data_IF_781840269094
#
_entry.id   IF_781840269094
#
_cell.length_a   1.000
_cell.length_b   1.000
_cell.length_c   1.000
_cell.angle_alpha   90.00
_cell.angle_beta   90.00
_cell.angle_gamma   90.00
#
_symmetry.space_group_name_H-M   'P 1'
#
loop_
_entity.id
_entity.type
_entity.pdbx_description
1 polymer ?
#
# COMPACT_ATOMS: atom_id res chain seq x y z
N UNK A 1 -10.09 -34.05 -10.20
CA UNK A 1 -9.27 -33.80 -9.38
C UNK A 1 -8.10 -32.27 -9.99
N UNK A 2 -8.41 -31.29 -9.60
CA UNK A 2 -7.95 -29.84 -9.87
C UNK A 2 -6.81 -29.88 -9.25
N UNK A 3 -5.79 -29.65 -9.82
CA UNK A 3 -4.49 -28.80 -9.47
C UNK A 3 -4.08 -27.81 -9.40
N UNK A 4 -4.98 -27.37 -8.56
CA UNK A 4 -5.32 -25.70 -8.35
C UNK A 4 -3.92 -25.09 -7.86
N UNK A 5 -4.20 -24.32 -9.15
CA UNK A 5 -2.69 -23.15 -8.90
C UNK A 5 -2.27 -22.54 -7.34
N UNK A 6 -3.12 -22.61 -6.81
CA UNK A 6 -3.29 -21.92 -5.16
C UNK A 6 -2.02 -22.45 -4.55
N UNK A 7 -1.62 -23.80 -4.63
CA UNK A 7 -0.67 -23.94 -3.30
C UNK A 7 0.99 -24.24 -4.15
N UNK A 8 1.28 -23.65 -5.82
CA UNK A 8 2.44 -23.63 -5.85
C UNK A 8 3.08 -22.23 -5.28
N UNK A 9 1.99 -21.27 -5.05
CA UNK A 9 2.55 -19.85 -5.14
C UNK A 9 2.89 -19.44 -4.23
N UNK A 10 2.87 -20.17 -2.98
CA UNK A 10 3.64 -20.19 -1.55
C UNK A 10 4.88 -19.90 -1.67
N UNK A 11 5.71 -20.46 -2.65
CA UNK A 11 7.05 -21.03 -2.48
C UNK A 11 8.55 -19.57 -2.37
N UNK A 12 7.34 -18.42 -2.53
CA UNK A 12 8.74 -17.18 -3.46
C UNK A 12 7.79 -16.42 -3.26
N UNK A 13 6.99 -15.84 -2.10
CA UNK A 13 5.91 -14.57 -2.12
C UNK A 13 6.81 -13.26 -2.09
N UNK A 14 7.85 -13.25 -1.19
CA UNK A 14 8.73 -11.95 -0.92
C UNK A 14 9.24 -11.48 -2.55
N UNK A 15 9.62 -12.09 -3.26
CA UNK A 15 9.87 -11.42 -4.70
C UNK A 15 8.93 -11.44 -5.90
N UNK A 16 7.45 -11.92 -5.70
CA UNK A 16 6.20 -11.78 -6.91
C UNK A 16 5.65 -10.49 -6.46
N UNK A 17 5.40 -9.61 -7.93
CA UNK A 17 4.89 -8.25 -7.74
C UNK A 17 3.70 -8.45 -8.96
N UNK A 18 2.51 -8.21 -8.09
CA UNK A 18 1.45 -8.32 -9.87
C UNK A 18 1.52 -6.79 -10.56
N UNK A 19 1.42 -7.25 -11.53
CA UNK A 19 1.83 -6.16 -12.69
C UNK A 19 0.66 -4.83 -12.49
N UNK A 20 -0.54 -5.69 -12.35
CA UNK A 20 -2.03 -4.15 -11.83
C UNK A 20 -0.93 -3.56 -10.96
N UNK A 21 -1.14 -4.30 -9.68
CA UNK A 21 -0.92 -3.41 -8.18
C UNK A 21 0.97 -2.44 -8.85
N UNK A 22 1.05 -3.24 -9.56
CA UNK A 22 2.91 -2.38 -9.74
C UNK A 22 2.56 -1.31 -11.06
N UNK A 23 1.72 -1.36 -11.78
CA UNK A 23 1.41 -0.09 -13.00
C UNK A 23 0.27 0.40 -12.24
N UNK A 24 -0.40 0.54 -11.12
CA UNK A 24 -1.00 1.64 -10.58
C UNK A 24 -0.32 2.85 -10.25
N UNK A 25 1.28 2.51 -9.77
CA UNK A 25 2.17 3.18 -8.86
C UNK A 25 3.18 3.97 -10.36
N UNK A 26 3.20 3.08 -11.21
CA UNK A 26 3.57 3.69 -13.00
C UNK A 26 2.64 5.42 -13.44
N UNK A 27 1.20 4.69 -13.58
CA UNK A 27 0.42 5.37 -13.93
C UNK A 27 0.08 6.42 -13.33
N UNK A 28 0.14 6.73 -11.54
CA UNK A 28 -0.54 7.58 -11.04
C UNK A 28 0.41 8.42 -10.38
N UNK A 29 0.46 9.64 -10.74
CA UNK A 29 1.13 10.74 -10.34
C UNK A 29 1.45 11.18 -8.63
N UNK A 30 0.57 10.39 -7.72
CA UNK A 30 0.67 10.91 -6.51
C UNK A 30 1.75 10.39 -5.79
N UNK A 31 2.80 9.86 -6.02
CA UNK A 31 4.21 9.33 -5.33
C UNK A 31 4.65 9.91 -6.59
N UNK A 32 6.22 10.53 -5.96
CA UNK A 32 7.27 11.34 -6.38
C UNK A 32 8.38 10.11 -6.49
N UNK A 33 9.08 9.81 -8.08
CA UNK A 33 10.61 9.43 -8.36
C UNK A 33 11.80 10.07 -8.18
N UNK A 34 11.59 10.94 -7.00
CA UNK A 34 12.84 11.82 -6.61
C UNK A 34 13.71 10.94 -6.05
N UNK A 35 14.96 10.52 -6.46
CA UNK A 35 15.85 10.17 -5.63
C UNK A 35 17.19 9.46 -6.17
N UNK A 36 18.32 8.52 -5.58
CA UNK A 36 19.37 8.49 -6.25
C UNK A 36 19.43 7.02 -6.27
N UNK A 37 18.47 6.10 -5.72
CA UNK A 37 18.56 4.50 -5.60
C UNK A 37 17.96 4.01 -7.06
N UNK A 38 16.89 4.73 -7.99
CA UNK A 38 16.00 4.35 -8.73
C UNK A 38 15.68 2.24 -9.13
N UNK A 39 15.23 2.43 -7.62
CA UNK A 39 15.07 1.13 -7.50
C UNK A 39 13.67 0.59 -8.20
N UNK A 40 12.37 1.75 -8.08
CA UNK A 40 11.31 0.84 -8.99
C UNK A 40 11.64 1.42 -10.42
N UNK A 41 12.16 2.47 -10.53
CA UNK A 41 12.54 1.99 -12.04
C UNK A 41 13.39 0.75 -12.62
N UNK A 42 13.69 0.01 -11.83
CA UNK A 42 14.86 -1.19 -11.97
C UNK A 42 13.37 -2.27 -11.92
N UNK A 43 12.88 -2.26 -10.72
CA UNK A 43 11.69 -2.80 -11.05
C UNK A 43 10.80 -2.60 -12.17
N UNK A 44 10.47 -1.56 -12.72
CA UNK A 44 9.73 -1.12 -14.09
C UNK A 44 10.38 -2.26 -15.26
N UNK A 45 11.55 -2.06 -15.74
CA UNK A 45 12.16 -2.97 -16.53
C UNK A 45 11.98 -4.35 -16.49
N UNK A 46 12.29 -4.86 -14.92
CA UNK A 46 11.51 -6.38 -14.54
C UNK A 46 10.40 -6.50 -15.42
N UNK A 47 9.25 -5.77 -15.07
CA UNK A 47 8.00 -5.71 -14.81
C UNK A 47 7.68 -6.26 -16.42
N UNK A 48 8.76 -5.43 -17.66
CA UNK A 48 8.54 -5.50 -19.25
C UNK A 48 9.36 -6.84 -19.67
N UNK A 49 10.37 -7.30 -19.15
CA UNK A 49 10.71 -8.19 -19.37
C UNK A 49 10.47 -9.83 -19.72
N UNK A 50 10.45 -10.28 -20.85
CA UNK A 50 9.82 -11.37 -20.91
C UNK A 50 10.84 -12.94 -20.49
N UNK A 51 9.57 -13.72 -19.98
CA UNK A 51 9.55 -15.01 -19.31
C UNK A 51 9.88 -15.70 -20.09
N UNK A 52 9.61 -15.78 -21.33
CA UNK A 52 9.86 -16.98 -22.43
C UNK A 52 10.48 -15.98 -23.85
N UNK A 53 10.83 -16.61 -24.56
CA UNK A 53 10.96 -15.82 -26.13
C UNK A 53 9.93 -16.06 -26.69
N UNK A 54 10.16 -14.96 -27.20
CA UNK A 54 8.71 -14.47 -28.15
C UNK A 54 9.08 -13.62 -29.25
N UNK A 55 8.68 -13.95 -30.51
CA UNK A 55 8.90 -12.96 -31.52
C UNK A 55 7.90 -11.82 -31.64
N UNK A 56 8.47 -10.85 -31.90
CA UNK A 56 7.38 -9.55 -31.73
C UNK A 56 7.83 -8.57 -32.83
N UNK A 57 6.79 -8.62 -33.50
CA UNK A 57 6.92 -7.35 -34.79
C UNK A 57 6.56 -5.74 -34.55
N UNK A 58 7.29 -5.00 -35.01
CA UNK A 58 7.67 -3.84 -34.80
C UNK A 58 7.62 -3.10 -36.14
N UNK A 59 6.45 -2.41 -36.38
CA UNK A 59 7.08 -1.52 -37.94
C UNK A 59 6.60 -2.89 -38.77
N UNK A 60 7.62 -2.94 -39.62
CA UNK A 60 7.80 -4.19 -40.95
C UNK A 60 8.82 -5.24 -40.02
N UNK A 61 9.34 -4.95 -39.26
CA UNK A 61 10.49 -5.65 -38.93
C UNK A 61 10.06 -7.00 -37.71
N UNK A 62 10.37 -7.95 -37.57
CA UNK A 62 10.07 -8.94 -36.48
C UNK A 62 11.82 -9.31 -35.90
N UNK A 63 11.34 -9.13 -34.67
CA UNK A 63 12.27 -9.83 -33.69
C UNK A 63 12.22 -10.31 -32.90
N UNK A 64 13.51 -11.33 -32.14
CA UNK A 64 13.27 -12.33 -30.90
C UNK A 64 13.34 -11.64 -29.92
N UNK A 65 12.73 -11.44 -28.88
CA UNK A 65 13.03 -11.60 -27.26
C UNK A 65 13.17 -12.37 -26.69
N UNK A 66 14.22 -13.04 -26.81
CA UNK A 66 14.87 -13.91 -25.52
C UNK A 66 14.21 -13.76 -24.06
N UNK A 67 14.23 -14.88 -22.88
CA UNK A 67 14.02 -14.61 -21.64
C UNK A 67 15.10 -13.59 -21.07
N UNK A 68 14.12 -12.31 -20.18
CA UNK A 68 15.00 -11.47 -19.62
C UNK A 68 15.39 -10.27 -20.66
N UNK A 69 14.61 -10.07 -21.68
CA UNK A 69 14.46 -8.89 -22.92
C UNK A 69 13.29 -8.41 -22.81
N UNK A 70 13.58 -6.91 -23.26
CA UNK A 70 12.32 -6.34 -24.20
C UNK A 70 12.77 -5.52 -24.87
N UNK A 71 12.32 -5.48 -26.38
CA UNK A 71 12.07 -4.17 -27.23
C UNK A 71 11.31 -3.22 -27.29
N UNK A 72 11.39 -2.08 -27.30
CA UNK A 72 11.17 -1.05 -27.06
C UNK A 72 11.69 0.11 -28.03
N UNK A 73 10.67 1.33 -28.33
CA UNK A 73 11.27 2.71 -28.44
C UNK A 73 11.77 3.35 -27.32
N UNK A 74 12.98 4.01 -28.01
CA UNK A 74 13.52 4.77 -26.94
C UNK A 74 12.19 5.63 -26.39
N UNK A 75 11.03 6.62 -26.70
CA UNK A 75 10.47 7.23 -26.72
C UNK A 75 9.49 6.88 -25.30
N UNK A 76 9.38 4.97 -25.07
CA UNK A 76 8.72 4.41 -24.39
C UNK A 76 9.35 4.33 -22.78
N UNK A 77 10.29 5.03 -22.67
CA UNK A 77 11.81 4.52 -21.60
C UNK A 77 10.70 5.57 -20.27
N UNK A 78 11.00 7.85 -20.79
CA UNK A 78 10.38 7.97 -20.07
C UNK A 78 9.18 7.70 -19.07
N UNK A 79 8.29 7.11 -19.55
CA UNK A 79 7.13 7.18 -19.43
C UNK A 79 7.30 5.64 -18.00
N UNK A 80 7.64 4.88 -18.29
CA UNK A 80 8.42 3.48 -17.64
C UNK A 80 9.64 3.71 -16.76
N UNK A 81 10.54 4.69 -16.80
CA UNK A 81 11.35 5.20 -15.82
C UNK A 81 10.69 6.05 -14.77
N UNK A 82 9.84 6.81 -15.15
CA UNK A 82 9.12 7.77 -14.43
C UNK A 82 9.94 8.76 -14.86
N UNK A 83 10.82 9.36 -15.85
CA UNK A 83 11.56 10.32 -16.10
C UNK A 83 11.18 11.29 -17.59
N UNK A 84 11.91 12.54 -17.16
CA UNK A 84 11.46 13.42 -17.98
C UNK A 84 11.60 13.38 -19.17
N UNK A 85 13.12 12.75 -19.70
CA UNK A 85 13.30 13.19 -21.01
C UNK A 85 14.09 11.35 -21.71
N UNK A 86 14.35 11.28 -22.89
CA UNK A 86 14.95 10.28 -23.58
C UNK A 86 16.29 9.98 -22.67
N UNK A 87 16.98 11.30 -22.83
CA UNK A 87 18.21 11.79 -22.14
C UNK A 87 18.32 10.62 -21.06
N UNK A 88 17.82 11.64 -20.34
CA UNK A 88 17.32 10.86 -18.29
C UNK A 88 17.25 9.22 -18.75
N UNK A 89 16.64 8.83 -19.28
CA UNK A 89 16.18 7.32 -19.49
C UNK A 89 17.62 6.62 -20.30
N UNK A 90 18.11 7.07 -21.17
CA UNK A 90 19.37 6.58 -21.18
C UNK A 90 20.12 6.68 -20.17
N UNK A 91 20.66 7.70 -19.43
CA UNK A 91 21.81 8.03 -18.51
C UNK A 91 21.12 6.93 -17.23
N UNK A 92 19.94 6.76 -16.97
CA UNK A 92 19.58 5.61 -16.09
C UNK A 92 19.45 3.95 -16.68
N UNK A 93 19.43 3.95 -17.78
CA UNK A 93 19.53 2.64 -18.15
C UNK A 93 21.43 2.61 -18.49
N UNK A 94 22.48 3.90 -18.91
CA UNK A 94 23.86 3.63 -18.04
C UNK A 94 23.92 3.41 -17.01
N UNK A 95 23.48 3.86 -15.88
CA UNK A 95 23.47 3.51 -14.53
C UNK A 95 23.52 1.97 -14.01
N UNK A 96 22.48 1.71 -15.01
CA UNK A 96 22.25 0.06 -14.33
C UNK A 96 22.94 -0.87 -15.53
N UNK A 97 23.57 -0.62 -16.09
CA UNK A 97 24.58 -1.13 -17.30
C UNK A 97 25.88 -1.39 -16.30
N UNK A 98 26.49 0.20 -15.68
CA UNK A 98 27.58 0.05 -15.10
C UNK A 98 27.25 -0.77 -13.85
N UNK A 99 26.21 -0.75 -13.22
CA UNK A 99 25.84 -1.51 -11.90
C UNK A 99 25.91 -3.16 -12.50
N UNK A 100 26.43 -3.64 -13.51
CA UNK A 100 25.87 -4.84 -14.05
C UNK A 100 24.36 -5.43 -13.70
N UNK A 101 23.86 -4.93 -13.80
CA UNK A 101 21.98 -5.24 -13.54
C UNK A 101 21.45 -5.24 -14.84
N UNK A 102 21.66 -4.76 -15.97
CA UNK A 102 21.06 -5.11 -17.05
C UNK A 102 22.12 -4.98 -18.36
N UNK A 103 21.90 -5.22 -19.64
CA UNK A 103 22.54 -4.53 -20.44
C UNK A 103 21.66 -3.62 -21.63
N UNK A 104 21.97 -2.83 -22.56
CA UNK A 104 21.03 -2.62 -23.47
C UNK A 104 22.00 -2.19 -24.96
N UNK A 105 21.32 -2.32 -26.28
CA UNK A 105 21.76 -2.25 -27.25
C UNK A 105 21.00 -1.63 -28.35
N UNK A 106 21.32 -0.37 -29.20
CA UNK A 106 20.66 0.41 -30.02
C UNK A 106 20.32 -0.73 -31.34
N UNK A 107 18.71 -1.31 -31.55
CA UNK A 107 18.80 -2.39 -32.92
C UNK A 107 18.73 -1.20 -34.00
N UNK A 108 18.49 -0.37 -33.80
CA UNK A 108 17.83 0.57 -35.30
C UNK A 108 17.82 2.11 -34.46
N UNK A 109 19.18 2.81 -35.00
CA UNK A 109 19.03 4.43 -35.19
C UNK A 109 17.95 5.03 -35.68
N UNK A 110 17.15 4.60 -36.67
CA UNK A 110 16.60 5.69 -37.16
C UNK A 110 14.90 5.44 -37.02
N UNK A 111 14.51 4.04 -36.25
CA UNK A 111 13.66 4.13 -35.40
C UNK A 111 14.09 4.48 -33.85
N UNK A 112 14.99 4.45 -33.43
CA UNK A 112 15.63 4.71 -32.09
C UNK A 112 14.45 3.76 -31.33
N UNK A 113 14.32 2.28 -31.37
CA UNK A 113 14.80 1.25 -31.27
C UNK A 113 16.18 0.52 -30.74
N UNK A 114 15.62 -0.07 -29.13
CA UNK A 114 16.24 -0.56 -28.17
C UNK A 114 16.15 -1.82 -27.81
N UNK A 115 16.72 -2.50 -27.87
CA UNK A 115 16.78 -4.23 -26.52
C UNK A 115 17.78 -3.84 -25.35
N UNK A 116 16.50 -3.86 -23.73
CA UNK A 116 17.71 -3.91 -22.67
C UNK A 116 17.57 -5.91 -22.65
N UNK A 117 18.49 -6.22 -21.79
CA UNK A 117 18.37 -7.75 -21.80
C UNK A 117 18.96 -8.05 -20.11
N UNK A 118 18.14 -8.48 -19.04
CA UNK A 118 18.52 -7.97 -17.44
C UNK A 118 19.66 -9.41 -17.43
N UNK A 119 20.56 -8.89 -16.80
CA UNK A 119 21.61 -9.58 -16.23
C UNK A 119 20.97 -10.84 -15.10
N UNK A 120 21.82 -11.90 -15.22
CA UNK A 120 21.64 -13.36 -14.55
C UNK A 120 20.19 -13.94 -14.68
N UNK A 121 19.02 -13.09 -15.65
CA UNK A 121 17.69 -13.79 -15.48
C UNK A 121 17.30 -14.96 -15.35
N UNK A 122 18.18 -15.89 -15.86
CA UNK A 122 18.07 -17.59 -15.23
C UNK A 122 18.35 -18.01 -14.28
N UNK A 123 19.27 -17.25 -14.07
CA UNK A 123 19.64 -17.83 -12.46
C UNK A 123 18.76 -17.16 -11.30
N UNK A 124 17.69 -16.21 -11.30
CA UNK A 124 17.08 -15.83 -10.61
C UNK A 124 15.21 -15.81 -10.81
N UNK A 125 14.99 -15.86 -12.42
CA UNK A 125 13.70 -16.40 -13.02
C UNK A 125 13.83 -17.46 -13.63
N UNK A 126 13.78 -19.00 -12.84
CA UNK A 126 14.31 -20.12 -13.69
C UNK A 126 12.79 -20.21 -13.79
N UNK A 127 12.52 -20.45 -15.13
CA UNK A 127 11.44 -21.36 -16.29
C UNK A 127 10.26 -21.72 -14.61
N UNK A 128 9.68 -21.45 -15.08
CA UNK A 128 8.19 -22.58 -14.97
C UNK A 128 8.19 -23.32 -15.65
N UNK A 129 7.63 -24.23 -15.38
CA UNK A 129 7.88 -25.90 -16.41
C UNK A 129 6.34 -25.61 -16.90
N UNK A 130 5.61 -24.78 -16.63
CA UNK A 130 3.81 -24.77 -17.23
C UNK A 130 4.06 -23.12 -17.83
N UNK A 131 2.96 -23.26 -19.05
CA UNK A 131 3.03 -22.12 -19.38
C UNK A 131 2.20 -20.52 -18.83
N UNK A 132 3.22 -20.30 -18.05
CA UNK A 132 2.39 -19.04 -17.35
C UNK A 132 2.96 -17.47 -18.46
N UNK A 133 1.92 -17.03 -18.89
CA UNK A 133 2.09 -15.85 -19.78
C UNK A 133 1.95 -14.79 -19.35
N UNK A 134 3.01 -14.07 -18.36
CA UNK A 134 2.79 -12.38 -18.16
C UNK A 134 2.70 -11.92 -19.29
N UNK A 135 1.31 -11.74 -19.69
CA UNK A 135 0.93 -11.08 -20.01
C UNK A 135 1.51 -9.18 -20.22
N UNK A 136 1.41 -8.21 -21.35
CA UNK A 136 2.20 -6.98 -20.64
C UNK A 136 0.57 -6.27 -20.69
N UNK A 137 0.45 -6.17 -18.98
CA UNK A 137 -0.51 -5.81 -18.14
C UNK A 137 -1.23 -6.70 -17.51
N UNK A 138 -0.99 -7.81 -17.39
CA UNK A 138 -1.60 -8.74 -16.60
C UNK A 138 -1.01 -9.81 -16.12
N UNK A 139 -1.25 -10.99 -14.66
CA UNK A 139 0.03 -11.65 -14.02
C UNK A 139 1.02 -10.73 -13.24
N UNK A 140 2.00 -11.30 -13.31
CA UNK A 140 3.16 -11.02 -12.52
C UNK A 140 4.53 -10.91 -12.48
N UNK A 141 5.58 -10.35 -11.97
CA UNK A 141 7.03 -10.61 -12.37
C UNK A 141 7.79 -10.95 -11.26
N UNK A 142 8.32 -11.31 -11.31
CA UNK A 142 9.77 -11.15 -10.21
C UNK A 142 10.68 -10.55 -10.36
N UNK A 143 10.97 -9.85 -8.63
CA UNK A 143 11.51 -9.50 -8.52
C UNK A 143 13.17 -9.38 -7.57
N UNK A 144 14.34 -10.39 -7.48
CA UNK A 144 15.16 -11.00 -6.94
C UNK A 144 16.03 -10.50 -6.16
N UNK A 145 15.88 -10.31 -4.51
CA UNK A 145 16.62 -9.54 -3.48
C UNK A 145 17.78 -9.27 -3.95
N UNK A 146 18.67 -10.44 -4.15
CA UNK A 146 20.20 -10.08 -4.54
C UNK A 146 20.38 -9.09 -5.51
N UNK A 147 19.48 -8.73 -6.89
CA UNK A 147 19.51 -8.13 -7.43
C UNK A 147 19.61 -6.41 -6.69
N UNK A 148 18.27 -6.36 -5.80
CA UNK A 148 18.30 -4.75 -4.89
C UNK A 148 19.33 -4.68 -3.82
N UNK A 149 19.71 -5.62 -3.45
CA UNK A 149 20.92 -5.33 -2.80
C UNK A 149 22.51 -5.00 -3.46
N UNK A 150 22.51 -5.85 -4.94
CA UNK A 150 23.30 -5.20 -6.03
C UNK A 150 23.33 -3.58 -6.23
N UNK A 151 22.20 -3.43 -6.78
CA UNK A 151 21.51 -2.05 -6.84
C UNK A 151 22.05 -0.75 -5.50
N UNK A 152 21.74 -1.41 -4.23
CA UNK A 152 21.93 -0.83 -3.31
C UNK A 152 23.80 -0.06 -3.29
N UNK A 153 24.31 -2.23 -3.15
CA UNK A 153 25.97 -1.49 -3.51
C UNK A 153 26.13 -0.32 -4.49
N UNK A 154 26.06 -0.98 -5.42
CA UNK A 154 26.27 0.01 -6.50
C UNK A 154 26.32 1.92 -6.10
N UNK A 155 24.68 2.04 -5.85
CA UNK A 155 24.16 3.38 -5.38
C UNK A 155 25.53 4.17 -4.09
N UNK A 156 25.30 3.44 -3.45
CA UNK A 156 26.85 3.43 -1.91
C UNK A 156 27.92 3.49 -2.47
N UNK A 157 28.25 3.18 -3.55
CA UNK A 157 29.93 3.61 -4.19
C UNK A 157 30.09 5.14 -4.57
N UNK A 158 29.16 5.81 -4.77
CA UNK A 158 28.92 7.37 -5.51
C UNK A 158 28.38 8.29 -4.84
N UNK A 159 27.20 8.06 -3.63
CA UNK A 159 26.57 8.67 -2.55
C UNK A 159 26.25 7.79 -1.69
N UNK A 160 25.33 9.03 -0.50
CA UNK A 160 24.60 8.70 0.58
C UNK A 160 23.43 8.22 -0.42
N UNK A 161 22.76 6.84 0.34
CA UNK A 161 21.04 6.27 -0.69
C UNK A 161 20.12 7.10 -0.03
N UNK A 162 19.37 7.93 -0.82
CA UNK A 162 18.49 8.38 -0.91
C UNK A 162 17.25 7.75 -1.68
N UNK A 163 16.10 7.59 -0.85
CA UNK A 163 15.00 6.87 -1.61
C UNK A 163 13.71 8.11 -2.02
N UNK A 164 13.44 7.74 -2.91
CA UNK A 164 11.86 7.80 -3.65
C UNK A 164 11.30 7.53 -3.05
N UNK A 165 9.87 8.41 -2.69
CA UNK A 165 8.61 7.61 -2.52
C UNK A 165 8.34 6.23 -3.10
N UNK A 166 8.50 6.40 -4.62
CA UNK A 166 8.56 5.08 -5.38
C UNK A 166 9.08 3.97 -4.88
N UNK A 167 10.74 4.17 -4.46
CA UNK A 167 10.98 3.06 -3.94
C UNK A 167 10.80 2.55 -2.64
N UNK A 168 10.22 3.51 -1.88
CA UNK A 168 10.01 3.47 -0.20
C UNK A 168 8.86 2.02 -0.29
N UNK A 169 8.07 2.35 -1.45
CA UNK A 169 6.71 1.69 -1.47
C UNK A 169 7.16 0.04 -1.79
N UNK A 170 8.27 -0.35 -2.72
CA UNK A 170 9.06 -1.08 -3.48
C UNK A 170 9.75 -1.66 -1.82
N UNK A 171 10.36 -1.13 -1.83
CA UNK A 171 11.39 -1.50 -0.37
C UNK A 171 9.97 -2.40 0.71
N UNK A 172 9.32 -1.66 0.97
CA UNK A 172 7.85 -2.71 2.10
C UNK A 172 7.30 -3.73 1.42
N UNK A 173 7.49 -3.39 -0.28
CA UNK A 173 6.64 -5.02 -0.75
C UNK A 173 7.81 -5.87 -0.66
N UNK A 174 8.87 -5.47 -0.73
CA UNK A 174 10.11 -6.91 -1.12
C UNK A 174 10.11 -7.24 0.64
N UNK A 175 10.14 -6.24 0.79
CA UNK A 175 10.65 -7.07 2.62
C UNK A 175 9.28 -7.44 3.55
N UNK A 176 8.04 -7.45 2.61
CA UNK A 176 6.40 -7.97 3.29
C UNK A 176 6.61 -9.81 3.51
N UNK A 177 6.34 -10.13 4.97
CA UNK A 177 6.40 -11.83 4.93
C UNK A 177 5.15 -12.01 5.82
N UNK A 178 4.60 -13.02 5.44
CA UNK A 178 3.48 -14.26 5.67
C UNK A 178 4.03 -15.42 5.76
N UNK A 179 2.90 -15.98 6.55
CA UNK A 179 3.46 -16.97 7.66
C UNK A 179 4.75 -17.48 7.91
N UNK A 180 5.65 -16.81 8.45
CA UNK A 180 7.19 -17.09 8.49
C UNK A 180 6.98 -17.42 10.11
N UNK A 181 7.59 -18.48 10.51
CA UNK A 181 7.48 -18.94 11.70
C UNK A 181 8.48 -18.01 12.62
N UNK A 182 9.50 -17.39 12.02
CA UNK A 182 10.79 -16.68 12.81
C UNK A 182 10.27 -15.36 12.88
N UNK A 183 9.09 -14.83 12.36
CA UNK A 183 8.67 -13.59 12.48
C UNK A 183 6.89 -13.34 13.32
N UNK A 184 6.72 -13.34 14.60
CA UNK A 184 5.73 -12.97 15.10
C UNK A 184 4.45 -12.16 14.38
N UNK A 185 3.25 -12.43 14.31
CA UNK A 185 2.31 -11.53 13.75
C UNK A 185 2.56 -11.80 12.40
N UNK A 186 3.22 -12.69 11.58
CA UNK A 186 3.40 -12.86 10.27
C UNK A 186 2.01 -13.94 9.71
N UNK A 187 1.85 -14.94 10.92
CA UNK A 187 0.81 -16.17 10.47
C UNK A 187 -0.74 -15.35 10.82
N UNK A 188 -0.74 -14.47 11.11
CA UNK A 188 -2.34 -13.42 10.87
C UNK A 188 -2.28 -12.56 9.65
N UNK A 189 -0.95 -12.28 9.01
CA UNK A 189 -1.47 -11.27 7.93
C UNK A 189 0.23 -11.30 7.63
N UNK A 190 0.03 -10.14 6.32
CA UNK A 190 1.61 -9.47 6.04
C UNK A 190 2.25 -8.54 6.74
N UNK A 191 3.18 -8.62 6.94
CA UNK A 191 4.00 -7.63 7.75
C UNK A 191 4.92 -6.95 7.10
N UNK A 192 5.74 -6.08 6.85
CA UNK A 192 6.73 -5.88 6.44
C UNK A 192 7.85 -5.80 7.74
N UNK A 193 8.83 -6.84 7.31
CA UNK A 193 9.86 -7.21 8.35
C UNK A 193 11.49 -6.73 7.86
N UNK A 194 12.23 -6.70 8.38
CA UNK A 194 13.80 -6.52 8.07
C UNK A 194 14.64 -7.78 8.82
N UNK A 195 15.07 -7.71 8.44
CA UNK A 195 16.07 -8.99 8.67
C UNK A 195 17.14 -8.73 10.16
N UNK A 196 16.98 -7.44 10.71
CA UNK A 196 17.56 -6.95 12.02
C UNK A 196 16.23 -6.95 12.75
N UNK A 197 15.62 -7.61 12.82
CA UNK A 197 14.38 -7.11 13.78
C UNK A 197 14.14 -8.00 14.79
N UNK A 198 14.73 -9.16 14.79
CA UNK A 198 14.70 -10.24 15.97
C UNK A 198 13.18 -10.68 16.19
N UNK A 199 12.42 -11.11 14.81
CA UNK A 199 11.03 -12.20 15.32
C UNK A 199 10.17 -10.87 15.71
N UNK A 200 10.66 -9.51 15.49
CA UNK A 200 9.55 -8.38 15.70
C UNK A 200 9.36 -7.56 14.50
N UNK A 201 7.92 -7.36 13.74
CA UNK A 201 8.08 -6.80 12.65
C UNK A 201 7.90 -5.37 13.75
N UNK A 202 8.09 -4.79 14.25
CA UNK A 202 8.04 -3.27 15.06
C UNK A 202 9.20 -2.55 14.45
N UNK A 203 8.64 -1.63 13.38
CA UNK A 203 9.48 -0.21 12.30
C UNK A 203 9.43 1.32 13.14
N UNK A 204 10.14 1.67 13.61
CA UNK A 204 10.44 3.12 13.94
C UNK A 204 10.38 3.83 12.71
N UNK A 205 10.02 5.15 12.99
CA UNK A 205 10.19 6.38 12.24
C UNK A 205 11.87 6.50 12.13
N UNK A 206 12.89 6.32 13.25
CA UNK A 206 14.26 6.65 12.97
C UNK A 206 14.89 5.72 11.97
N UNK A 207 14.25 4.69 12.30
CA UNK A 207 14.68 2.92 11.25
C UNK A 207 15.14 3.55 9.91
N UNK A 208 13.35 3.55 10.20
CA UNK A 208 13.07 3.96 8.36
C UNK A 208 13.76 4.95 7.39
N UNK A 209 13.95 6.39 9.02
CA UNK A 209 14.44 7.68 7.97
C UNK A 209 15.56 6.86 7.59
N UNK A 210 16.44 6.37 8.66
CA UNK A 210 18.24 6.35 8.06
C UNK A 210 18.39 5.10 7.09
N UNK A 211 16.97 4.48 6.57
CA UNK A 211 17.11 3.07 5.68
C UNK A 211 16.85 3.99 4.53
N UNK A 212 15.98 5.31 4.49
CA UNK A 212 15.79 5.58 3.42
C UNK A 212 16.52 7.09 2.83
N UNK A 213 17.28 7.82 3.94
CA UNK A 213 18.11 8.30 3.86
C UNK A 213 16.83 9.81 3.87
N UNK A 214 15.95 9.70 4.47
CA UNK A 214 14.93 10.94 4.67
C UNK A 214 15.46 11.41 6.57
N UNK A 215 14.35 12.51 6.42
CA UNK A 215 14.26 12.88 7.70
C UNK A 215 13.05 12.52 8.45
N UNK A 216 12.64 12.20 10.12
CA UNK A 216 12.32 11.12 10.93
C UNK A 216 10.68 12.03 10.30
N UNK A 217 10.77 13.50 9.90
CA UNK A 217 9.20 13.88 9.76
C UNK A 217 8.86 13.79 8.34
N UNK A 218 9.67 13.51 7.19
CA UNK A 218 9.32 13.06 5.77
C UNK A 218 8.87 11.73 6.49
N UNK A 219 9.63 10.90 7.15
CA UNK A 219 8.56 9.11 7.15
C UNK A 219 7.30 9.79 7.66
N UNK A 220 7.02 10.00 8.80
CA UNK A 220 5.88 10.60 9.66
C UNK A 220 4.43 10.79 8.58
N UNK A 221 5.00 11.90 7.62
CA UNK A 221 4.23 12.48 6.31
C UNK A 221 4.21 11.65 5.52
N UNK A 222 5.09 10.57 5.24
CA UNK A 222 4.54 9.41 4.10
C UNK A 222 3.88 8.44 4.52
N UNK A 223 4.18 7.69 5.58
CA UNK A 223 3.20 6.47 6.20
C UNK A 223 2.14 7.65 6.41
N UNK A 224 1.67 8.34 7.11
CA UNK A 224 0.40 9.07 6.77
C UNK A 224 -0.25 8.84 5.09
N UNK A 225 -0.28 9.48 4.48
CA UNK A 225 0.22 9.66 3.00
C UNK A 225 -0.32 8.40 2.84
N UNK A 226 1.09 7.00 2.96
CA UNK A 226 0.49 5.73 2.29
C UNK A 226 -0.86 5.12 2.84
N UNK A 227 -0.83 5.84 4.34
CA UNK A 227 -2.45 5.06 4.94
C UNK A 227 -3.91 5.66 4.29
N UNK A 228 -3.93 6.58 4.08
CA UNK A 228 -4.54 7.40 3.65
C UNK A 228 -5.30 7.28 2.52
N UNK A 229 -4.09 6.82 1.25
CA UNK A 229 -4.29 5.80 0.10
C UNK A 229 -4.71 4.85 0.06
N UNK A 230 -4.77 4.20 1.09
CA UNK A 230 -5.09 2.70 1.48
C UNK A 230 -3.80 1.65 1.00
N UNK A 231 -2.49 2.32 0.95
CA UNK A 231 -1.71 1.16 0.05
C UNK A 231 -1.57 0.15 1.07
N UNK A 232 -1.10 0.87 2.69
CA UNK A 232 -0.60 -0.14 3.86
C UNK A 232 -2.15 0.16 4.65
N UNK A 233 -2.01 -0.47 6.06
CA UNK A 233 -2.39 -0.54 6.87
C UNK A 233 -1.21 -0.54 7.92
N UNK A 234 -1.76 0.05 9.14
CA UNK A 234 -0.76 0.20 10.31
C UNK A 234 -1.24 0.08 11.91
N UNK A 235 -0.56 -0.45 12.79
CA UNK A 235 -1.09 -0.14 13.75
C UNK A 235 0.66 0.13 14.53
N UNK A 236 -0.08 0.97 15.23
CA UNK A 236 1.25 2.30 15.91
C UNK A 236 1.16 1.93 17.52
N UNK A 237 2.21 1.67 17.94
CA UNK A 237 2.50 1.48 19.48
C UNK A 237 2.82 2.65 20.26
N UNK A 238 2.49 2.85 21.91
CA UNK A 238 3.05 3.69 22.28
C UNK A 238 4.15 3.82 22.83
N UNK A 239 4.56 5.22 22.88
CA UNK A 239 6.11 4.33 23.83
C UNK A 239 7.91 3.76 23.00
N UNK A 240 7.77 4.77 22.14
CA UNK A 240 8.94 4.45 21.44
C UNK A 240 9.22 3.12 20.56
N UNK A 241 8.30 1.86 21.13
CA UNK A 241 8.39 0.36 20.06
C UNK A 241 8.11 0.75 18.62
N UNK A 242 7.70 1.62 18.17
CA UNK A 242 7.02 1.78 16.53
C UNK A 242 5.88 1.33 15.88
N UNK A 243 5.93 0.77 14.93
CA UNK A 243 4.77 0.18 14.13
C UNK A 243 4.75 -0.97 13.50
N UNK A 244 3.80 -1.57 13.42
CA UNK A 244 3.78 -2.81 12.40
C UNK A 244 2.86 -2.38 11.46
N UNK A 245 3.27 -2.22 10.16
CA UNK A 245 2.67 -1.87 8.73
C UNK A 245 2.49 -3.27 7.92
N UNK A 246 2.01 -3.25 7.54
CA UNK A 246 0.91 -4.12 6.30
C UNK A 246 0.88 -4.00 5.17
N UNK A 247 1.19 -3.54 4.10
CA UNK A 247 1.10 -3.67 2.88
C UNK A 247 -0.38 -4.28 2.57
N UNK A 248 -1.29 -3.26 1.49
CA UNK A 248 -2.83 -3.92 1.04
C UNK A 248 -2.44 -4.45 -0.26
N UNK A 249 -3.66 -5.32 -0.44
CA UNK A 249 -3.28 -6.13 -1.69
C UNK A 249 -1.89 -7.32 -1.49
N UNK A 250 -1.53 -7.32 -0.94
CA UNK A 250 -0.25 -8.45 -0.55
C UNK A 250 -0.75 -9.53 -0.12
N UNK A 251 -2.32 -10.00 0.51
CA UNK A 251 -3.07 -11.15 1.05
C UNK A 251 -3.35 -11.83 -0.54
N UNK A 252 -4.58 -10.54 -1.30
CA UNK A 252 -5.38 -11.05 -2.71
C UNK A 252 -4.27 -11.23 -3.68
N UNK A 253 -3.13 -11.11 -3.63
CA UNK A 253 -1.80 -11.50 -4.40
C UNK A 253 -1.87 -13.08 -4.40
N UNK A 254 -1.71 -13.41 -3.16
CA UNK A 254 -1.14 -15.14 -2.74
C UNK A 254 -2.55 -15.69 -2.68
N UNK A 255 -3.35 -15.41 -2.14
CA UNK A 255 -4.80 -16.41 -1.87
C UNK A 255 -5.77 -15.93 -3.29
N UNK A 256 -6.15 -14.95 -4.31
CA UNK A 256 -7.15 -14.27 -4.85
C UNK A 256 -7.67 -13.55 -4.26
N UNK A 257 -8.90 -12.86 -4.96
CA UNK A 257 -9.57 -11.79 -4.42
C UNK A 257 -10.46 -11.71 -3.13
N UNK A 258 -10.96 -13.38 -2.87
CA UNK A 258 -11.71 -13.99 -2.18
C UNK A 258 -10.98 -14.22 -0.54
N UNK A 259 -10.09 -13.75 -0.54
CA UNK A 259 -9.36 -13.69 1.10
C UNK A 259 -10.17 -13.28 1.84
N UNK A 260 -10.19 -14.13 3.34
CA UNK A 260 -11.35 -13.61 4.32
C UNK A 260 -10.29 -12.31 4.85
N UNK A 261 -10.93 -10.93 5.29
CA UNK A 261 -10.52 -9.87 5.76
C UNK A 261 -9.51 -9.78 6.80
N UNK A 262 -8.32 -9.80 7.52
CA UNK A 262 -7.77 -9.86 8.74
C UNK A 262 -7.38 -8.24 8.77
N UNK A 263 -8.11 -8.14 9.70
CA UNK A 263 -8.09 -6.66 10.37
C UNK A 263 -6.07 -7.06 11.66
N UNK A 264 -5.46 -5.48 11.46
CA UNK A 264 -4.36 -5.34 12.09
C UNK A 264 -4.20 -5.15 13.33
N UNK A 265 -5.25 -4.55 13.97
CA UNK A 265 -5.46 -4.55 15.45
C UNK A 265 -5.44 -5.81 16.31
N UNK A 266 -5.68 -6.68 16.33
CA UNK A 266 -5.41 -8.05 16.94
C UNK A 266 -3.57 -8.20 17.14
N UNK A 267 -2.97 -7.76 16.18
CA UNK A 267 -1.40 -7.78 16.79
C UNK A 267 -0.83 -7.45 17.52
N UNK A 268 -1.58 -6.41 18.00
CA UNK A 268 -0.44 -5.64 19.54
C UNK A 268 -0.93 -6.52 20.75
N UNK A 269 -2.01 -7.20 20.80
CA UNK A 269 -2.21 -8.26 21.67
C UNK A 269 -1.38 -9.92 21.33
N UNK A 270 -0.93 -10.18 20.22
CA UNK A 270 -0.11 -11.39 19.88
C UNK A 270 1.41 -10.57 20.28
N UNK A 271 1.34 -9.39 19.54
CA UNK A 271 2.78 -9.00 20.30
C UNK A 271 2.81 -9.21 21.32
N UNK A 272 2.70 -9.40 22.12
CA UNK A 272 2.72 -8.83 24.07
C UNK A 272 2.74 -7.46 24.41
N UNK A 273 1.97 -6.48 23.93
CA UNK A 273 2.14 -5.04 23.50
C UNK A 273 0.96 -4.26 24.28
N UNK A 274 -0.06 -4.93 24.19
CA UNK A 274 -1.35 -4.81 24.35
C UNK A 274 -1.73 -5.96 25.81
N UNK A 275 -2.39 -5.47 26.36
CA UNK A 275 -3.22 -5.93 27.68
C UNK A 275 -4.48 -5.74 27.17
N UNK A 276 -5.23 -7.38 27.07
CA UNK A 276 -6.58 -7.48 26.84
C UNK A 276 -7.55 -6.26 27.43
N UNK A 277 -8.31 -5.52 27.21
CA UNK A 277 -9.50 -5.48 27.60
C UNK A 277 -10.30 -6.52 27.30
N UNK A 278 -10.56 -6.92 28.69
CA UNK A 278 -11.86 -8.28 28.32
C UNK A 278 -13.60 -7.65 28.44
N UNK A 279 -13.78 -7.33 27.49
CA UNK A 279 -14.68 -7.12 27.75
C UNK A 279 -15.73 -7.67 28.78
N UNK A 280 -16.05 -6.58 29.86
CA UNK A 280 -16.33 -6.52 30.95
C UNK A 280 -17.97 -7.84 30.37
N UNK A 281 -17.93 -8.90 31.95
CA UNK A 281 -19.12 -10.11 31.40
C UNK A 281 -20.54 -9.52 31.43
N UNK A 282 -20.74 -8.13 31.63
CA UNK A 282 -21.92 -7.39 31.75
C UNK A 282 -22.71 -7.27 30.17
N UNK A 283 -22.11 -7.55 29.39
CA UNK A 283 -22.23 -7.21 27.78
C UNK A 283 -23.27 -8.09 27.21
N UNK A 284 -24.27 -8.95 27.83
CA UNK A 284 -24.95 -9.65 27.93
C UNK A 284 -26.82 -8.38 27.96
N UNK A 285 -26.69 -7.77 28.14
CA UNK A 285 -27.93 -6.71 28.63
C UNK A 285 -27.62 -5.37 27.95
N UNK A 286 -27.17 -5.16 27.17
CA UNK A 286 -26.84 -4.15 26.20
C UNK A 286 -28.03 -4.83 24.66
N UNK A 287 -29.32 -4.08 24.65
CA UNK A 287 -30.67 -4.06 23.93
C UNK A 287 -30.21 -2.71 22.81
N UNK A 288 -29.33 -2.73 21.61
CA UNK A 288 -29.39 -2.10 20.79
C UNK A 288 -30.38 -1.69 19.67
N UNK A 289 -30.81 -0.39 19.69
CA UNK A 289 -32.65 -0.53 18.99
C UNK A 289 -31.64 0.95 18.06
N UNK A 290 -31.70 0.25 16.81
CA UNK A 290 -31.27 1.83 15.70
C UNK A 290 -32.38 2.42 14.85
N UNK A 291 -32.67 3.28 15.35
CA UNK A 291 -33.98 4.73 14.96
C UNK A 291 -32.94 5.25 14.03
N UNK A 292 -33.49 5.71 12.57
CA UNK A 292 -33.16 6.42 11.42
C UNK A 292 -34.27 7.51 11.50
N UNK A 293 -33.93 8.21 11.98
CA UNK A 293 -35.01 9.59 12.10
C UNK A 293 -34.38 11.18 12.16
N UNK A 294 -34.68 12.13 11.75
CA UNK A 294 -34.79 13.29 12.22
C UNK A 294 -34.39 13.51 13.31
N UNK A 295 -33.92 13.68 14.46
CA UNK A 295 -33.79 14.09 15.64
C UNK A 295 -34.67 14.81 16.31
N UNK A 296 -36.07 14.45 16.71
CA UNK A 296 -37.08 15.14 17.86
C UNK A 296 -36.32 15.47 18.78
N UNK A 297 -36.65 16.13 19.28
CA UNK A 297 -36.29 17.19 20.63
C UNK A 297 -36.20 16.37 22.47
N UNK A 298 -36.74 15.49 22.39
CA UNK A 298 -36.80 14.75 23.67
C UNK A 298 -37.15 12.93 23.13
N UNK A 299 -36.38 12.37 22.48
CA UNK A 299 -36.50 10.88 22.58
C UNK A 299 -35.32 10.18 23.60
N UNK A 300 -35.23 10.43 24.50
CA UNK A 300 -33.80 9.80 25.57
C UNK A 300 -34.99 9.59 26.60
N UNK A 301 -34.73 8.02 26.78
CA UNK A 301 -35.09 6.93 27.60
C UNK A 301 -34.73 7.53 28.94
N UNK A 302 -35.89 7.43 30.03
CA UNK A 302 -35.44 7.65 31.78
C UNK A 302 -34.18 6.48 32.17
N UNK A 303 -32.99 7.57 32.56
CA UNK A 303 -32.04 6.96 32.71
C UNK A 303 -30.91 6.35 31.60
N UNK A 304 -31.52 6.90 30.49
CA UNK A 304 -30.22 6.70 29.24
C UNK A 304 -29.32 7.89 29.35
N UNK A 305 -27.96 7.64 29.36
CA UNK A 305 -27.22 8.32 28.55
C UNK A 305 -27.15 8.62 27.38
N UNK A 306 -27.22 9.71 26.66
CA UNK A 306 -27.26 10.37 25.15
C UNK A 306 -26.43 9.92 24.54
N UNK A 307 -25.45 8.71 23.51
CA UNK A 307 -24.78 9.28 22.51
C UNK A 307 -25.03 9.75 21.30
N UNK A 308 -23.80 10.64 21.35
CA UNK A 308 -23.91 11.70 19.59
C UNK A 308 -23.14 10.71 18.72
N UNK A 309 -23.52 10.38 17.77
CA UNK A 309 -22.63 9.78 16.93
C UNK A 309 -22.51 10.48 15.70
N UNK A 310 -22.05 10.99 15.46
CA UNK A 310 -21.76 11.59 14.05
C UNK A 310 -20.98 10.55 13.16
N UNK A 311 -21.69 10.39 12.09
CA UNK A 311 -20.96 9.56 10.95
C UNK A 311 -21.07 10.19 9.63
N UNK A 312 -19.67 10.29 9.12
CA UNK A 312 -19.38 10.87 8.27
C UNK A 312 -19.06 9.79 6.86
N UNK A 313 -19.76 10.18 6.10
CA UNK A 313 -19.70 9.68 4.70
C UNK A 313 -18.30 10.32 3.73
N UNK A 314 -17.29 9.01 3.73
CA UNK A 314 -16.01 9.86 3.09
C UNK A 314 -16.47 9.24 1.56
N UNK A 315 -16.64 10.24 0.46
CA UNK A 315 -16.49 9.66 -0.56
C UNK A 315 -15.11 9.26 -0.87
N UNK A 316 -15.13 8.28 -1.70
CA UNK A 316 -14.53 7.53 -1.82
C UNK A 316 -13.35 8.19 -3.39
N UNK A 317 -12.00 8.04 -3.18
CA UNK A 317 -10.94 8.65 -4.33
C UNK A 317 -10.05 7.30 -4.46
N UNK A 318 -9.87 6.12 -4.05
CA UNK A 318 -8.73 5.73 -3.97
C UNK A 318 -8.72 3.77 -4.13
N UNK A 319 -8.09 3.35 -5.31
CA UNK A 319 -8.37 2.28 -6.27
C UNK A 319 -7.74 1.27 -4.85
N UNK A 320 -7.14 1.33 -3.61
CA UNK A 320 -7.10 0.43 -2.75
C UNK A 320 -7.79 0.37 -1.30
N UNK A 321 -8.42 1.44 -1.34
CA UNK A 321 -9.74 1.82 -0.01
C UNK A 321 -10.79 0.97 -0.80
N UNK A 322 -11.60 -0.17 -0.32
CA UNK A 322 -12.72 -0.95 0.07
C UNK A 322 -13.63 -0.23 1.10
N UNK A 323 -14.44 -0.05 0.96
CA UNK A 323 -15.87 0.89 1.69
C UNK A 323 -15.39 0.53 2.97
N UNK A 324 -14.64 0.94 3.89
CA UNK A 324 -14.87 0.92 5.09
C UNK A 324 -15.28 2.36 5.90
N UNK A 325 -16.48 2.33 6.37
CA UNK A 325 -17.32 2.88 7.44
C UNK A 325 -16.24 3.63 8.23
N UNK A 326 -16.11 4.52 8.44
CA UNK A 326 -14.92 5.25 9.98
C UNK A 326 -16.22 5.38 10.63
N UNK A 327 -16.13 4.63 11.61
CA UNK A 327 -17.45 4.79 12.72
C UNK A 327 -16.26 5.64 14.18
N UNK A 328 -16.14 6.69 14.00
CA UNK A 328 -15.80 7.59 15.49
C UNK A 328 -16.57 7.56 16.02
N UNK A 329 -16.02 7.09 17.63
CA UNK A 329 -16.72 7.29 19.07
C UNK A 329 -15.64 8.56 19.26
N UNK A 330 -16.84 9.67 19.54
CA UNK A 330 -15.71 10.63 20.36
C UNK A 330 -16.44 10.53 21.72
N UNK A 331 -16.22 10.25 22.65
CA UNK A 331 -16.19 10.66 24.23
C UNK A 331 -15.62 12.34 24.73
N UNK A 332 -16.38 12.83 24.22
CA UNK A 332 -16.08 13.80 25.07
C UNK A 332 -17.09 14.84 25.69
N UNK A 333 -16.85 14.76 27.25
CA UNK A 333 -17.48 15.66 28.49
C UNK A 333 -17.61 14.71 29.32
N UNK A 334 -16.93 14.11 30.27
CA UNK A 334 -17.69 14.35 31.33
C UNK A 334 -17.85 15.08 32.28
N UNK A 335 -19.42 15.27 32.72
CA UNK A 335 -19.89 16.57 33.98
C UNK A 335 -20.57 17.51 33.30
N UNK A 336 -21.84 17.81 33.47
CA UNK A 336 -22.13 18.04 34.57
C UNK A 336 -23.72 17.51 34.45
N UNK A 337 -24.12 16.21 35.51
CA UNK A 337 -25.30 16.48 35.69
C UNK A 337 -26.06 17.63 36.37
N UNK A 338 -27.03 18.03 35.90
CA UNK A 338 -28.19 19.01 36.70
C UNK A 338 -29.37 18.27 36.59
N UNK A 339 -29.62 17.59 37.30
CA UNK A 339 -31.02 17.23 37.45
C UNK A 339 -31.20 17.96 38.59
N UNK A 340 -32.30 19.14 38.40
CA UNK A 340 -33.48 19.50 39.11
C UNK A 340 -32.69 20.64 39.55
N UNK A 341 -32.87 21.56 39.34
CA UNK A 341 -33.56 22.91 39.99
C UNK A 341 -35.07 23.56 39.57
N UNK A 342 -35.81 23.33 40.72
CA UNK A 342 -36.96 23.82 39.89
C UNK A 342 -37.75 25.59 40.44
N UNK A 343 -37.91 25.85 39.49
CA UNK A 343 -39.14 27.00 39.83
C UNK A 343 -39.84 27.40 38.44
N UNK A 344 -40.93 26.81 39.08
CA UNK A 344 -42.02 27.69 38.08
C UNK A 344 -42.28 29.21 38.50
N UNK A 345 -42.61 29.95 37.53
CA UNK A 345 -43.59 30.65 37.66
C UNK A 345 -44.09 31.02 35.83
N UNK A 346 -45.36 30.71 36.20
CA UNK A 346 -46.95 31.46 35.60
C UNK A 346 -46.69 32.30 34.07
N UNK A 347 -47.58 31.70 33.23
CA UNK A 347 -48.69 32.06 32.40
C UNK A 347 -48.59 33.52 32.05
N UNK A 348 -48.48 33.81 31.15
CA UNK A 348 -48.85 35.07 30.12
C UNK A 348 -48.82 34.54 28.92
N UNK A 349 -50.63 35.21 28.58
CA UNK A 349 -51.09 34.83 27.48
C UNK A 349 -50.69 35.89 26.25
N UNK A 350 -50.34 35.62 25.42
CA UNK A 350 -50.81 36.13 24.30
C UNK A 350 -50.93 35.24 22.71
N UNK A 351 -52.46 35.60 22.69
CA UNK A 351 -53.04 35.12 20.84
C UNK A 351 -52.52 36.23 19.94
N UNK A 352 -52.67 36.15 18.83
CA UNK A 352 -52.09 36.19 17.53
C UNK A 352 -51.71 36.81 16.92
N UNK A 353 -50.72 37.18 16.11
CA UNK A 353 -50.22 37.99 14.82
C UNK A 353 -50.89 37.34 13.53
N UNK A 354 -51.69 38.10 12.95
CA UNK A 354 -52.00 37.94 11.65
C UNK A 354 -51.49 38.36 10.61
N UNK A 355 -52.00 37.41 9.53
CA UNK A 355 -51.93 37.33 7.97
C UNK A 355 -51.56 38.59 7.40
N UNK A 356 -50.57 39.73 6.92
CA UNK A 356 -50.92 40.37 5.86
C UNK A 356 -50.66 39.49 4.48
N UNK A 357 -51.48 38.85 3.84
CA UNK A 357 -51.67 38.70 2.23
C UNK A 357 -51.83 40.48 1.77
N UNK A 358 -50.85 40.55 0.38
CA UNK A 358 -51.10 41.39 -0.57
C UNK A 358 -52.33 41.86 -0.85
N UNK A 359 -52.81 43.11 -1.17
CA UNK A 359 -53.66 43.26 -2.93
C UNK A 359 -53.42 44.76 -2.74
N UNK A 360 -52.75 44.91 -4.04
CA UNK A 360 -52.81 46.14 -4.95
C UNK A 360 -51.43 47.40 -4.27
#
# INVERSE_FOLDING_TARGET
>A
MNCTQTKQLTRFPRVRIPKRWFRYFNDHKQFRNEGNLHLFSLMALFSYANFRSHTRHIGEQYFLEAPGQWICKLSALPRILRVHSKAQALDLLGYFKDAMLLDYEILDQDTSLLRFTISNWKRHCTHLNYNYYSYKGSGFFFFPLPVGRQLLSACRRHADIVFSELDAIMDFWLHTVLNDETVRGSEFMPVVYYANMKGLPLLSYSYLAKRWGWSKSRVGRFILKLEEYGIISRVSFSSSRGSVISPCQYREMIYGEDCEEVHLKKIGEVLGITQCVVPADDSKNLTLNIQTCVPQRESVVPGGKPLRIQVFQHLQSSFFARPTPLVFYSSLDWGKSNLGISSKPNKKESKPCDREETSK
#
